data_IF_746826287810
#
_entry.id   IF_746826287810
#
_cell.length_a   1.000
_cell.length_b   1.000
_cell.length_c   1.000
_cell.angle_alpha   90.00
_cell.angle_beta   90.00
_cell.angle_gamma   90.00
#
_symmetry.space_group_name_H-M   'P 1'
#
loop_
_entity.id
_entity.type
_entity.pdbx_description
1 polymer ?
#
# COMPACT_ATOMS: atom_id res chain seq x y z
N UNK A 1 4.83 10.74 26.40
CA UNK A 1 4.08 10.96 24.68
C UNK A 1 2.75 10.81 24.87
N UNK A 2 1.77 11.36 24.62
CA UNK A 2 0.38 11.28 24.84
C UNK A 2 0.08 10.56 23.70
N UNK A 3 -0.96 9.65 23.90
CA UNK A 3 -1.35 8.76 23.35
C UNK A 3 -2.60 9.10 22.22
N UNK A 4 -2.84 8.94 21.20
CA UNK A 4 -3.57 9.23 20.28
C UNK A 4 -5.02 9.43 20.96
N UNK A 5 -5.87 10.30 20.40
CA UNK A 5 -7.03 10.20 20.74
C UNK A 5 -8.11 9.24 20.21
N UNK A 6 -7.65 9.57 18.79
CA UNK A 6 -8.42 8.47 17.64
C UNK A 6 -7.44 7.43 17.09
N UNK A 7 -7.30 6.29 16.14
CA UNK A 7 -6.70 5.36 15.30
C UNK A 7 -8.06 5.06 14.51
N UNK A 8 -7.63 5.57 13.04
CA UNK A 8 -8.21 5.30 12.10
C UNK A 8 -7.54 4.17 11.16
N UNK A 9 -8.10 2.91 10.83
CA UNK A 9 -7.56 1.90 10.28
C UNK A 9 -7.41 1.93 8.44
N UNK A 10 -6.20 1.95 7.93
CA UNK A 10 -6.05 2.47 6.51
C UNK A 10 -6.08 1.61 5.59
N UNK A 11 -5.82 -0.03 6.36
CA UNK A 11 -5.48 -1.05 5.70
C UNK A 11 -6.68 -2.22 5.18
N UNK A 12 -6.65 -2.34 4.15
CA UNK A 12 -7.49 -3.87 3.85
C UNK A 12 -7.11 -5.00 4.82
N UNK A 13 -7.85 -5.80 4.59
CA UNK A 13 -8.06 -7.33 5.33
C UNK A 13 -7.10 -8.05 4.49
N UNK A 14 -6.30 -8.83 4.81
CA UNK A 14 -5.84 -10.26 4.13
C UNK A 14 -7.33 -11.29 4.32
N UNK A 15 -7.61 -11.84 3.00
CA UNK A 15 -8.53 -12.54 2.66
C UNK A 15 -9.06 -13.52 1.24
N UNK A 16 -9.09 -14.31 1.16
CA UNK A 16 -9.21 -15.35 0.27
C UNK A 16 -10.66 -14.91 -0.84
N UNK A 17 -11.20 -14.24 -0.59
CA UNK A 17 -12.82 -13.70 -1.96
C UNK A 17 -12.84 -12.44 -2.16
N UNK A 18 -12.08 -11.44 -1.11
CA UNK A 18 -12.42 -9.91 -1.61
C UNK A 18 -11.72 -9.86 -2.27
N UNK A 19 -12.09 -8.97 -3.68
CA UNK A 19 -11.77 -9.05 -4.93
C UNK A 19 -10.47 -7.62 -4.69
N UNK A 20 -9.38 -7.49 -4.18
CA UNK A 20 -8.01 -6.68 -4.20
C UNK A 20 -6.89 -6.97 -4.92
N UNK A 21 -7.08 -7.79 -5.48
CA UNK A 21 -6.30 -8.60 -6.42
C UNK A 21 -6.30 -9.65 -8.01
N UNK A 22 -5.61 -9.34 -8.82
CA UNK A 22 -6.30 -10.66 -9.54
C UNK A 22 -6.03 -11.67 -9.63
N UNK A 23 -7.17 -12.09 -10.50
CA UNK A 23 -7.11 -13.68 -9.65
C UNK A 23 -6.07 -14.76 -9.26
N UNK A 24 -5.09 -14.56 -10.33
CA UNK A 24 -3.95 -15.11 -9.97
C UNK A 24 -2.70 -14.39 -9.61
N UNK A 25 -3.26 -13.38 -8.58
CA UNK A 25 -1.97 -12.96 -7.24
C UNK A 25 -3.17 -12.96 -6.06
N UNK A 26 -4.89 -13.49 -6.32
CA UNK A 26 -5.26 -13.42 -4.91
C UNK A 26 -4.31 -14.44 -4.02
N UNK A 27 -4.00 -13.97 -2.63
CA UNK A 27 -3.70 -14.76 -1.60
C UNK A 27 -4.63 -15.91 -1.64
N UNK A 28 -4.09 -17.20 -0.42
CA UNK A 28 -4.61 -18.18 -0.20
C UNK A 28 -4.27 -18.32 1.25
N UNK A 29 -5.49 -18.50 1.95
CA UNK A 29 -5.12 -18.64 3.32
C UNK A 29 -6.06 -20.05 3.79
N UNK A 30 -5.14 -20.84 4.64
CA UNK A 30 -5.69 -22.03 4.88
C UNK A 30 -5.75 -22.15 6.38
N UNK A 31 -6.84 -21.93 6.82
CA UNK A 31 -7.23 -21.85 8.12
C UNK A 31 -7.22 -22.98 8.77
N UNK A 32 -6.18 -23.37 10.31
CA UNK A 32 -5.82 -24.49 11.18
C UNK A 32 -6.94 -24.54 12.30
N UNK A 33 -7.86 -25.17 12.91
CA UNK A 33 -8.24 -24.68 13.61
C UNK A 33 -7.59 -25.68 15.03
N UNK A 34 -7.74 -24.85 16.37
CA UNK A 34 -7.69 -25.50 17.62
C UNK A 34 -7.64 -27.24 18.05
N UNK A 35 -8.88 -27.73 17.14
CA UNK A 35 -9.60 -29.09 16.98
C UNK A 35 -8.76 -29.51 16.37
N UNK A 36 -8.12 -29.15 14.96
CA UNK A 36 -7.30 -29.77 14.12
C UNK A 36 -5.47 -29.89 14.22
N UNK A 37 -5.60 -28.99 15.45
CA UNK A 37 -4.19 -29.26 15.56
C UNK A 37 -3.73 -30.04 17.23
N UNK A 38 -5.19 -30.24 17.70
CA UNK A 38 -5.18 -31.19 18.90
C UNK A 38 -4.29 -32.36 19.38
N UNK A 39 -4.29 -32.89 18.18
CA UNK A 39 -3.57 -34.26 18.04
C UNK A 39 -2.54 -34.11 17.97
N UNK A 40 -1.66 -33.10 17.19
CA UNK A 40 -0.41 -32.74 16.95
C UNK A 40 0.08 -32.30 18.46
N UNK A 41 -0.57 -31.14 19.13
CA UNK A 41 0.02 -30.81 20.07
C UNK A 41 -0.08 -32.60 21.46
N UNK A 42 -1.19 -33.41 21.29
CA UNK A 42 -0.64 -34.67 22.02
C UNK A 42 0.66 -35.29 22.14
N UNK A 43 1.25 -35.56 20.13
CA UNK A 43 2.26 -35.89 20.06
C UNK A 43 3.43 -35.16 20.53
N UNK A 44 3.08 -34.35 21.06
CA UNK A 44 4.54 -33.79 21.54
C UNK A 44 5.27 -33.99 22.90
N UNK A 45 3.99 -34.42 23.68
CA UNK A 45 4.05 -34.94 24.87
C UNK A 45 3.79 -36.85 24.88
N UNK A 46 4.70 -37.23 25.16
CA UNK A 46 4.72 -38.77 25.33
C UNK A 46 3.71 -39.28 25.83
N UNK A 47 3.13 -40.17 25.45
CA UNK A 47 1.76 -40.76 26.67
C UNK A 47 0.63 -39.48 26.94
N UNK A 48 0.62 -38.30 26.63
CA UNK A 48 -0.60 -37.98 26.34
C UNK A 48 -1.81 -37.48 25.28
N UNK A 49 -2.45 -37.16 25.82
CA UNK A 49 -3.88 -38.07 24.58
C UNK A 49 -4.65 -36.68 24.29
N UNK A 50 -5.32 -36.96 23.46
CA UNK A 50 -5.97 -35.43 23.19
C UNK A 50 -7.08 -35.04 23.82
N UNK A 51 -7.78 -36.17 24.84
CA UNK A 51 -8.67 -35.41 25.98
C UNK A 51 -7.95 -35.34 27.14
N UNK A 52 -6.86 -35.80 27.88
CA UNK A 52 -5.53 -34.66 28.53
C UNK A 52 -5.46 -33.01 28.57
N UNK A 53 -5.97 -32.70 26.99
CA UNK A 53 -5.25 -31.38 26.87
C UNK A 53 -6.91 -30.45 27.64
N UNK A 54 -6.08 -28.99 28.32
CA UNK A 54 -7.44 -28.40 28.25
C UNK A 54 -8.04 -27.98 27.23
N UNK A 55 -9.52 -28.62 27.83
CA UNK A 55 -10.81 -28.46 26.83
C UNK A 55 -10.60 -29.27 25.55
N UNK A 56 -9.67 -30.10 25.31
CA UNK A 56 -9.35 -31.49 24.37
C UNK A 56 -8.79 -30.02 22.78
N UNK A 57 -8.20 -29.43 23.30
CA UNK A 57 -7.77 -27.98 22.39
C UNK A 57 -6.57 -27.96 22.21
N UNK A 58 -5.86 -27.77 20.75
CA UNK A 58 -4.50 -27.17 20.54
C UNK A 58 -4.41 -25.97 20.01
N UNK A 59 -3.75 -25.34 18.98
CA UNK A 59 -3.54 -23.94 18.69
C UNK A 59 -4.73 -23.93 17.23
N UNK A 60 -4.75 -22.10 16.87
CA UNK A 60 -5.50 -22.11 15.62
C UNK A 60 -3.66 -21.46 15.18
N UNK A 61 -3.78 -21.81 13.84
CA UNK A 61 -2.92 -21.50 13.02
C UNK A 61 -3.05 -21.15 11.20
N UNK A 62 -2.71 -20.19 10.88
CA UNK A 62 -2.93 -20.18 9.18
C UNK A 62 -1.45 -20.35 8.63
N UNK A 63 -2.10 -21.13 7.47
CA UNK A 63 -1.11 -21.06 6.29
C UNK A 63 -1.41 -20.45 5.26
N UNK A 64 -0.11 -19.20 4.79
CA UNK A 64 -0.58 -18.15 4.08
C UNK A 64 0.34 -18.05 2.79
N UNK A 65 -0.28 -18.29 1.63
CA UNK A 65 0.44 -18.15 0.44
C UNK A 65 0.02 -16.83 -0.71
N UNK A 66 1.16 -15.96 -0.53
CA UNK A 66 0.49 -14.28 -0.80
C UNK A 66 1.94 -14.14 -1.25
N UNK A 67 1.81 -12.98 -1.92
CA UNK A 67 3.13 -12.03 -2.36
C UNK A 67 3.15 -10.95 -1.64
N UNK A 68 4.39 -10.46 -1.75
CA UNK A 68 4.49 -9.31 -0.88
C UNK A 68 4.02 -7.75 -1.10
N UNK A 69 3.21 -8.04 -2.05
CA UNK A 69 2.34 -7.13 -3.04
C UNK A 69 0.64 -7.15 -2.81
N UNK A 70 0.59 -8.12 -2.34
CA UNK A 70 -1.07 -8.53 -1.55
C UNK A 70 -1.60 -7.07 -0.25
N UNK A 71 -2.67 -7.51 -0.87
CA UNK A 71 -3.17 -6.38 -0.09
C UNK A 71 -2.87 -4.72 0.09
N UNK A 72 -2.87 -4.39 1.88
CA UNK A 72 -2.44 -2.97 1.97
C UNK A 72 -0.42 -3.09 2.17
N UNK A 73 0.15 -2.85 1.52
CA UNK A 73 1.45 -2.67 1.15
C UNK A 73 2.22 -2.12 1.00
N UNK A 74 3.40 -1.91 1.58
CA UNK A 74 4.99 -0.51 1.14
C UNK A 74 5.28 -1.30 0.01
N UNK A 75 5.60 -0.60 -0.88
CA UNK A 75 6.64 -0.69 -2.39
C UNK A 75 7.88 -0.08 -1.96
N UNK A 76 9.03 -0.49 -2.09
CA UNK A 76 10.29 -0.11 -1.66
C UNK A 76 10.99 0.10 -3.50
N UNK A 77 11.51 1.22 -3.15
CA UNK A 77 12.32 1.88 -4.46
C UNK A 77 12.97 0.53 -5.57
N UNK A 78 13.61 -0.40 -5.21
CA UNK A 78 13.43 -1.97 -5.88
C UNK A 78 12.56 -2.35 -6.67
N UNK A 79 11.31 -2.19 -6.19
CA UNK A 79 10.11 -2.65 -6.89
C UNK A 79 10.47 -1.67 -8.57
N UNK A 80 10.70 -0.39 -8.38
CA UNK A 80 10.59 0.54 -9.39
C UNK A 80 11.46 0.19 -10.76
N UNK A 81 12.41 0.08 -10.18
CA UNK A 81 13.71 -0.05 -10.80
C UNK A 81 15.02 -1.12 -10.20
N UNK A 82 15.74 -1.57 -10.88
CA UNK A 82 16.70 -2.15 -10.57
C UNK A 82 18.44 -1.33 -9.92
N UNK A 83 18.37 -0.11 -10.60
CA UNK A 83 19.48 1.33 -10.15
C UNK A 83 18.61 2.21 -10.46
N UNK A 84 19.12 3.64 -9.74
CA UNK A 84 18.76 4.94 -9.90
C UNK A 84 19.32 5.13 -11.22
N UNK A 85 18.91 6.95 -11.64
CA UNK A 85 19.33 7.46 -13.09
C UNK A 85 21.36 7.41 -12.76
N UNK A 86 21.24 7.41 -11.92
CA UNK A 86 23.11 7.51 -11.91
C UNK A 86 24.02 5.77 -11.74
N UNK A 87 22.56 5.23 -11.62
CA UNK A 87 23.68 4.08 -11.94
C UNK A 87 24.27 3.03 -10.33
N UNK A 88 23.52 3.77 -8.94
CA UNK A 88 23.33 3.16 -7.74
C UNK A 88 22.29 1.90 -7.68
N UNK A 89 22.36 1.42 -6.57
CA UNK A 89 21.54 -0.18 -6.65
C UNK A 89 20.44 0.87 -5.67
N UNK A 90 18.91 0.29 -6.26
CA UNK A 90 17.83 0.65 -5.11
C UNK A 90 18.16 -0.27 -4.09
N UNK A 91 16.97 1.05 -3.13
CA UNK A 91 16.93 0.29 -1.75
C UNK A 91 15.83 -1.07 -1.84
N UNK A 92 16.13 -2.08 -1.09
CA UNK A 92 14.95 -3.00 -0.52
C UNK A 92 14.24 -2.67 0.61
N UNK A 93 13.26 -3.33 0.75
CA UNK A 93 12.15 -2.95 1.68
C UNK A 93 13.22 -3.10 3.04
N UNK A 94 14.23 -3.58 3.66
CA UNK A 94 14.65 -4.24 4.87
C UNK A 94 15.85 -2.65 5.19
N UNK A 95 15.86 -2.10 4.05
CA UNK A 95 17.38 -0.69 3.88
C UNK A 95 16.93 0.52 4.06
N UNK A 96 15.35 0.37 3.88
CA UNK A 96 14.51 2.05 4.17
C UNK A 96 14.40 2.30 5.66
N UNK A 97 15.21 3.54 5.87
CA UNK A 97 14.94 3.81 6.93
C UNK A 97 13.80 4.12 7.71
N UNK A 98 13.36 3.57 9.14
CA UNK A 98 12.07 3.70 9.44
C UNK A 98 11.60 4.80 9.86
N UNK A 99 12.34 6.35 9.87
CA UNK A 99 11.93 7.76 9.82
C UNK A 99 11.06 7.87 9.00
N UNK A 100 10.95 7.21 7.79
CA UNK A 100 10.19 7.31 6.73
C UNK A 100 8.52 7.27 7.16
N UNK A 101 8.62 6.43 7.80
CA UNK A 101 6.84 5.31 8.41
C UNK A 101 6.23 5.74 9.24
N UNK A 102 6.89 7.27 10.21
CA UNK A 102 6.44 7.75 10.86
C UNK A 102 6.26 8.94 10.99
N UNK A 103 5.34 9.74 10.07
CA UNK A 103 5.23 11.62 9.79
C UNK A 103 3.56 11.86 9.81
N UNK A 104 3.77 13.29 9.53
CA UNK A 104 2.83 14.17 9.35
C UNK A 104 2.04 13.32 8.37
N UNK A 105 0.41 13.32 8.21
CA UNK A 105 0.27 12.91 6.78
C UNK A 105 -0.64 14.08 6.03
N UNK A 106 -0.95 14.03 5.03
CA UNK A 106 -1.93 14.60 3.86
C UNK A 106 -2.07 13.89 3.15
N UNK A 107 -3.49 14.07 3.05
CA UNK A 107 -4.52 13.66 2.05
C UNK A 107 -4.80 14.52 1.03
N UNK A 108 -4.48 13.95 -0.20
CA UNK A 108 -5.59 14.95 -1.75
C UNK A 108 -6.39 13.96 -2.29
N UNK A 109 -7.39 14.46 -2.53
CA UNK A 109 -8.74 14.15 -3.32
C UNK A 109 -8.99 14.53 -4.08
N UNK A 110 -8.63 13.05 -5.03
CA UNK A 110 -9.27 13.16 -6.86
C UNK A 110 -10.35 11.96 -6.99
N UNK A 111 -10.79 12.13 -5.97
CA UNK A 111 -12.24 10.68 -6.15
C UNK A 111 -13.26 11.34 -7.49
N UNK A 112 -13.34 12.72 -7.73
CA UNK A 112 -13.96 13.65 -8.95
C UNK A 112 -12.83 12.98 -10.25
N UNK A 113 -12.20 13.10 -10.16
CA UNK A 113 -10.86 12.55 -11.30
C UNK A 113 -11.95 11.36 -12.15
N UNK A 114 -11.46 11.44 -13.49
CA UNK A 114 -12.39 10.59 -13.95
C UNK A 114 -11.01 9.57 -13.83
N UNK A 115 -11.55 7.59 -13.82
CA UNK A 115 -10.97 6.57 -14.28
C UNK A 115 -9.60 6.78 -15.38
N UNK A 116 -8.32 6.49 -14.81
CA UNK A 116 -7.59 6.25 -15.84
C UNK A 116 -6.78 7.50 -16.19
N UNK A 117 -7.16 8.88 -15.53
CA UNK A 117 -6.57 10.25 -16.24
C UNK A 117 -5.43 9.95 -15.26
N UNK A 118 -4.62 10.69 -15.51
CA UNK A 118 -3.18 10.60 -15.00
C UNK A 118 -2.86 12.32 -13.87
N UNK A 119 -2.89 11.98 -13.21
CA UNK A 119 -2.40 13.14 -12.06
C UNK A 119 -1.42 13.65 -12.51
N UNK A 120 -1.55 15.30 -12.85
CA UNK A 120 -0.46 16.31 -13.37
C UNK A 120 0.57 16.83 -12.03
N UNK A 121 1.58 17.64 -12.15
CA UNK A 121 2.33 18.00 -11.17
C UNK A 121 1.13 19.59 -10.61
N UNK A 122 0.41 19.86 -11.99
CA UNK A 122 -0.16 20.85 -11.72
C UNK A 122 -1.57 20.76 -10.60
N UNK A 123 -1.93 19.66 -11.08
CA UNK A 123 -3.18 19.49 -10.65
C UNK A 123 -2.95 19.48 -8.81
N UNK A 124 -1.99 18.23 -8.30
CA UNK A 124 -1.40 18.17 -7.21
C UNK A 124 -1.12 20.02 -6.50
N UNK A 125 -0.38 20.73 -7.38
CA UNK A 125 -0.47 21.97 -6.81
C UNK A 125 -1.91 22.85 -6.38
N UNK A 126 -2.38 22.61 -7.02
CA UNK A 126 -3.94 22.90 -6.92
C UNK A 126 -4.36 22.53 -6.19
N UNK A 127 -4.40 20.97 -5.99
CA UNK A 127 -5.29 20.59 -4.46
C UNK A 127 -4.40 20.54 -3.36
N UNK A 128 -3.20 20.67 -3.11
CA UNK A 128 -2.17 21.55 -2.00
C UNK A 128 -3.25 22.90 -1.88
N UNK A 129 -2.91 23.57 -2.60
CA UNK A 129 -3.63 25.45 -2.36
C UNK A 129 -5.37 24.76 -2.35
N UNK A 130 -6.16 23.94 -2.22
CA UNK A 130 -7.15 23.60 -2.22
C UNK A 130 -7.58 23.67 -0.83
N UNK A 131 -6.60 23.00 -0.27
CA UNK A 131 -6.89 22.43 0.77
C UNK A 131 -5.56 23.46 2.13
N UNK A 132 -5.17 24.09 1.97
CA UNK A 132 -4.03 25.28 2.27
C UNK A 132 -3.24 24.76 2.90
N UNK A 133 -2.52 23.66 2.18
CA UNK A 133 -1.42 22.96 3.33
C UNK A 133 0.03 22.92 2.13
N UNK A 134 1.18 23.61 3.06
CA UNK A 134 2.23 23.28 2.14
C UNK A 134 3.33 22.55 2.49
N UNK A 135 3.47 21.50 1.62
CA UNK A 135 4.21 20.19 1.35
C UNK A 135 5.70 20.69 2.52
N UNK A 136 5.89 19.95 4.00
CA UNK A 136 7.19 19.59 4.23
C UNK A 136 7.76 18.60 4.11
N UNK A 137 9.74 18.15 4.25
CA UNK A 137 9.91 17.60 3.95
C UNK A 137 10.03 16.26 4.79
N UNK A 138 9.62 15.13 4.20
CA UNK A 138 8.57 13.97 4.97
C UNK A 138 7.40 13.26 5.37
N UNK A 139 6.25 15.16 5.20
CA UNK A 139 5.17 14.56 5.06
C UNK A 139 4.59 13.40 4.29
N UNK A 140 3.86 12.12 4.43
CA UNK A 140 3.11 11.00 3.88
C UNK A 140 2.11 11.62 3.09
N UNK A 141 2.24 11.70 1.90
CA UNK A 141 0.93 12.03 0.81
C UNK A 141 -0.01 10.69 0.41
N UNK A 142 -1.49 11.13 0.76
CA UNK A 142 -1.86 10.00 0.52
C UNK A 142 -3.19 10.68 -0.30
N UNK A 143 -2.97 9.31 -1.43
CA UNK A 143 -4.45 10.29 -2.66
C UNK A 143 -5.91 9.03 -2.80
N UNK A 144 -6.54 10.06 -2.21
CA UNK A 144 -8.05 9.00 -2.20
C UNK A 144 -8.62 9.69 -3.74
N UNK A 145 -8.85 7.84 -4.36
CA UNK A 145 -9.35 8.03 -5.78
C UNK A 145 -10.82 7.67 -5.77
N UNK A 146 -11.43 7.23 -6.97
CA UNK A 146 -12.95 6.90 -7.23
C UNK A 146 -12.71 5.00 -6.42
N UNK A 147 -11.63 4.42 -6.93
CA UNK A 147 -11.06 3.20 -6.41
C UNK A 147 -12.21 2.76 -4.94
N UNK A 148 -11.73 3.55 -4.19
CA UNK A 148 -12.26 3.41 -2.84
C UNK A 148 -13.67 2.90 -2.67
N UNK A 149 -14.64 3.40 -3.85
CA UNK A 149 -15.63 3.18 -3.64
C UNK A 149 -16.04 1.70 -4.25
N UNK A 150 -15.48 1.42 -4.85
CA UNK A 150 -15.09 -0.01 -6.04
C UNK A 150 -14.78 -0.94 -5.44
N UNK A 151 -14.10 -1.11 -4.10
CA UNK A 151 -13.26 -2.18 -3.18
C UNK A 151 -14.18 -3.51 -3.11
N UNK A 152 -13.97 -4.15 -3.19
CA UNK A 152 -14.56 -5.72 -3.40
C UNK A 152 -15.25 -6.09 -4.27
N UNK A 153 -15.30 -4.90 -5.77
CA UNK A 153 -15.57 -5.48 -6.53
C UNK A 153 -15.12 -5.62 -7.94
N UNK A 154 -15.00 -6.25 -9.17
CA UNK A 154 -14.22 -6.33 -10.32
C UNK A 154 -13.83 -5.12 -11.08
N UNK A 155 -14.81 -4.28 -10.28
CA UNK A 155 -14.31 -2.60 -11.22
C UNK A 155 -12.89 -2.19 -10.22
N UNK A 156 -13.10 -2.49 -9.15
CA UNK A 156 -11.48 -1.94 -8.32
C UNK A 156 -10.22 -2.18 -9.26
N UNK A 157 -9.96 -3.19 -9.80
CA UNK A 157 -9.02 -3.18 -10.52
C UNK A 157 -8.89 -1.91 -11.81
N UNK A 158 -9.80 -1.07 -12.09
CA UNK A 158 -9.69 -0.49 -13.65
C UNK A 158 -10.70 0.74 -13.34
N UNK A 159 -10.69 1.47 -11.94
CA UNK A 159 -10.98 2.30 -10.96
C UNK A 159 -9.77 3.48 -11.01
N UNK A 160 -10.76 4.36 -10.85
CA UNK A 160 -9.56 5.85 -9.94
C UNK A 160 -8.32 6.15 -11.26
N UNK A 161 -8.07 7.31 -10.87
CA UNK A 161 -6.83 8.07 -11.59
C UNK A 161 -5.53 7.46 -11.03
N UNK A 162 -4.44 7.16 -11.82
CA UNK A 162 -2.80 7.70 -11.44
C UNK A 162 -2.21 8.27 -10.87
N UNK A 163 -0.98 8.48 -10.46
CA UNK A 163 0.03 9.89 -10.28
C UNK A 163 1.25 9.55 -11.70
N UNK A 164 0.77 10.14 -12.42
CA UNK A 164 2.10 10.85 -13.07
C UNK A 164 3.39 10.53 -12.68
N UNK A 165 4.53 10.70 -13.66
CA UNK A 165 5.57 11.33 -13.22
C UNK A 165 6.09 12.79 -12.34
N UNK A 166 5.26 13.58 -13.38
CA UNK A 166 5.53 14.77 -12.88
C UNK A 166 4.76 15.21 -11.46
N UNK A 167 3.58 14.54 -11.24
CA UNK A 167 3.30 14.76 -9.96
C UNK A 167 4.25 13.85 -9.46
N UNK A 168 4.50 12.58 -9.10
CA UNK A 168 4.99 12.17 -8.11
C UNK A 168 7.05 12.98 -8.39
N UNK A 169 7.22 13.91 -9.05
CA UNK A 169 8.64 14.09 -9.21
C UNK A 169 8.17 15.70 -7.84
N UNK A 170 7.02 15.87 -8.22
CA UNK A 170 6.38 17.53 -7.71
C UNK A 170 6.54 17.04 -6.40
N UNK A 171 6.00 15.92 -5.84
CA UNK A 171 5.95 15.33 -4.47
C UNK A 171 7.59 15.32 -3.98
N UNK A 172 8.36 14.39 -4.63
CA UNK A 172 9.42 14.05 -3.85
C UNK A 172 10.42 14.89 -4.13
N UNK A 173 10.48 15.82 -4.77
CA UNK A 173 11.80 16.97 -5.41
C UNK A 173 11.34 17.88 -3.78
N UNK A 174 10.10 17.79 -3.06
CA UNK A 174 9.60 18.32 -1.74
C UNK A 174 9.77 18.13 -0.64
N UNK A 175 11.03 16.51 -0.64
CA UNK A 175 11.28 15.71 0.40
C UNK A 175 10.15 14.77 0.79
N UNK A 176 8.82 14.78 0.19
CA UNK A 176 8.10 13.20 0.10
C UNK A 176 9.16 12.22 -0.09
N UNK A 177 8.95 11.17 0.86
CA UNK A 177 9.99 9.73 0.91
C UNK A 177 8.69 8.87 1.09
N UNK A 178 7.44 8.84 1.17
CA UNK A 178 6.27 7.98 1.53
C UNK A 178 5.11 8.34 0.60
N UNK A 179 4.35 8.18 -0.01
CA UNK A 179 3.11 7.88 -0.50
C UNK A 179 2.23 6.78 -0.54
N UNK A 180 0.93 7.20 -0.75
CA UNK A 180 -0.37 6.14 -0.65
C UNK A 180 -0.99 6.52 -1.59
N UNK A 181 -1.79 5.71 -1.90
CA UNK A 181 -3.10 5.33 -2.39
C UNK A 181 -3.91 4.26 -2.36
N UNK A 182 -5.39 4.50 -2.32
CA UNK A 182 -6.63 3.29 -2.39
C UNK A 182 -6.94 2.54 -3.49
N UNK A 183 -6.00 3.07 -4.55
CA UNK A 183 -6.05 2.19 -5.50
C UNK A 183 -5.26 0.58 -5.65
N UNK A 184 -5.78 0.37 -6.58
CA UNK A 184 -4.75 -0.86 -7.06
C UNK A 184 -3.26 -0.44 -7.11
N UNK A 185 -2.89 -0.03 -7.51
CA UNK A 185 -1.51 0.54 -7.99
C UNK A 185 -1.46 2.43 -7.76
N UNK A 186 -0.22 3.19 -8.15
CA UNK A 186 0.07 4.27 -7.94
C UNK A 186 0.15 4.78 -9.32
N UNK A 187 0.21 4.35 -10.31
CA UNK A 187 0.07 4.57 -11.70
C UNK A 187 -1.24 4.57 -11.98
N UNK A 188 -2.43 5.04 -13.01
CA UNK A 188 -3.06 4.34 -14.04
C UNK A 188 -3.70 3.13 -13.87
N UNK A 189 -4.80 2.99 -13.85
CA UNK A 189 -5.29 1.40 -13.82
C UNK A 189 -4.36 0.83 -15.62
N UNK A 190 -4.12 -0.22 -14.98
CA UNK A 190 -3.46 -0.49 -17.02
C UNK A 190 -3.81 -0.93 -18.02
N UNK A 191 -5.45 -1.27 -17.96
CA UNK A 191 -6.33 -1.19 -18.95
C UNK A 191 -6.20 0.33 -19.83
N UNK A 192 -6.01 1.16 -18.77
CA UNK A 192 -6.33 2.93 -19.46
C UNK A 192 -4.44 3.38 -20.21
N UNK A 193 -3.66 2.65 -19.01
CA UNK A 193 -2.13 2.61 -19.67
C UNK A 193 -1.61 1.86 -21.33
N UNK A 194 -2.93 0.49 -21.00
CA UNK A 194 -2.15 0.20 -22.55
C UNK A 194 -3.22 0.85 -23.76
N UNK A 195 -4.36 0.90 -23.52
CA UNK A 195 -4.94 1.83 -24.63
C UNK A 195 -4.40 3.17 -24.95
N UNK A 196 -3.79 3.79 -24.25
CA UNK A 196 -2.61 5.02 -24.50
C UNK A 196 -1.36 4.61 -24.85
N UNK A 197 -0.71 3.34 -24.96
CA UNK A 197 0.29 2.69 -25.62
C UNK A 197 -0.06 2.51 -26.75
N UNK A 198 -1.27 1.29 -27.10
CA UNK A 198 -1.98 1.21 -27.99
C UNK A 198 -1.78 2.44 -29.07
N UNK A 199 -2.02 3.86 -28.68
CA UNK A 199 -2.42 4.64 -29.32
C UNK A 199 -0.72 5.13 -30.14
N UNK A 200 -0.41 5.63 -28.98
CA UNK A 200 0.95 6.67 -28.79
C UNK A 200 2.52 5.66 -29.25
N UNK A 201 2.35 4.42 -28.99
CA UNK A 201 3.23 3.38 -29.02
C UNK A 201 4.84 4.20 -28.12
N UNK A 202 4.39 5.31 -27.52
CA UNK A 202 5.08 5.58 -26.27
C UNK A 202 5.49 4.88 -25.10
N UNK A 203 6.50 3.84 -24.72
CA UNK A 203 6.40 3.39 -23.79
C UNK A 203 7.09 3.96 -22.59
N UNK A 204 7.23 5.15 -22.87
CA UNK A 204 7.79 6.05 -21.17
C UNK A 204 6.26 6.09 -20.29
N UNK A 205 5.17 5.72 -21.19
CA UNK A 205 3.70 5.99 -20.52
C UNK A 205 3.49 4.91 -19.46
N UNK A 206 4.32 3.60 -19.67
CA UNK A 206 4.22 2.65 -18.56
C UNK A 206 4.68 2.62 -17.22
N UNK A 207 3.87 2.41 -16.25
CA UNK A 207 4.95 2.72 -15.17
C UNK A 207 5.56 4.24 -15.20
N UNK A 208 4.77 5.08 -15.36
CA UNK A 208 5.91 6.56 -15.30
C UNK A 208 5.50 7.02 -13.74
N UNK A 209 5.04 6.90 -12.85
CA UNK A 209 4.51 7.63 -11.70
C UNK A 209 5.75 6.36 -10.41
N UNK A 210 5.59 5.14 -10.88
CA UNK A 210 6.56 3.98 -10.60
C UNK A 210 8.28 4.49 -10.32
N UNK A 211 7.89 4.47 -11.78
CA UNK A 211 9.57 5.00 -12.87
C UNK A 211 10.09 6.13 -12.58
N UNK A 212 9.28 7.37 -11.88
CA UNK A 212 10.20 8.63 -11.16
C UNK A 212 10.71 8.31 -10.32
N UNK A 213 10.48 7.03 -9.42
CA UNK A 213 11.76 7.06 -8.38
C UNK A 213 12.89 6.46 -8.54
N UNK A 214 13.70 6.21 -9.96
CA UNK A 214 14.85 6.10 -10.22
C UNK A 214 15.28 7.49 -10.37
N UNK A 215 14.75 8.81 -10.08
CA UNK A 215 15.34 9.87 -10.04
C UNK A 215 15.13 10.29 -8.85
N UNK A 216 14.23 10.16 -8.29
CA UNK A 216 14.64 10.30 -6.46
C UNK A 216 13.73 9.75 -5.99
N UNK A 217 14.54 8.65 -5.31
CA UNK A 217 13.90 7.02 -4.65
C UNK A 217 13.05 7.33 -3.28
N UNK A 218 11.60 7.19 -3.40
CA UNK A 218 10.54 7.01 -2.80
C UNK A 218 10.00 5.62 -2.56
N UNK A 219 8.78 5.40 -1.18
CA UNK A 219 8.33 4.11 -1.04
C UNK A 219 6.47 5.18 -1.55
N UNK A 220 5.66 3.38 -1.64
CA UNK A 220 4.55 4.16 -1.59
C UNK A 220 3.84 2.91 -1.00
N UNK A 221 2.15 3.27 -0.53
CA UNK A 221 1.47 2.37 -0.44
C UNK A 221 0.38 2.15 -0.96
N UNK A 222 -0.39 0.94 -1.99
CA UNK A 222 -1.20 0.82 -2.24
C UNK A 222 -2.40 -0.10 -1.28
N UNK A 223 -3.46 -0.08 -2.17
CA UNK A 223 -5.15 -0.50 -2.08
C UNK A 223 -4.98 -0.15 -0.21
N UNK A 224 -5.12 0.98 -0.24
CA UNK A 224 -5.62 1.76 1.37
C UNK A 224 -7.07 1.78 1.25
N UNK A 225 -7.70 1.37 2.27
CA UNK A 225 -9.19 2.16 2.58
C UNK A 225 -9.36 3.14 3.62
N UNK A 226 -10.59 3.91 3.80
CA UNK A 226 -10.91 4.82 5.16
C UNK A 226 -10.15 6.02 4.43
N UNK A 227 -9.81 6.25 3.25
CA UNK A 227 -9.07 7.68 3.48
C UNK A 227 -10.34 8.88 3.48
N UNK A 228 -11.53 8.31 2.95
CA UNK A 228 -12.76 9.67 3.06
C UNK A 228 -12.97 9.84 4.15
N UNK A 229 -12.37 9.04 5.34
CA UNK A 229 -12.46 9.50 7.02
C UNK A 229 -11.83 9.98 7.45
N UNK A 230 -10.57 10.75 6.87
CA UNK A 230 -9.52 11.45 7.37
C UNK A 230 -9.83 12.96 6.52
N UNK A 231 -9.43 14.16 8.03
CA UNK A 231 -9.84 15.53 7.26
C UNK A 231 -8.27 15.49 5.95
N UNK A 232 -8.30 16.78 5.50
CA UNK A 232 -6.80 16.86 4.34
C UNK A 232 -5.19 16.72 4.96
N UNK A 233 -5.63 17.16 5.92
CA UNK A 233 -3.80 17.27 7.01
C UNK A 233 -4.78 17.35 8.55
N UNK A 234 -3.90 17.10 8.86
CA UNK A 234 -3.71 17.46 11.30
C UNK A 234 -3.73 15.88 11.51
N UNK A 235 -3.14 15.00 11.07
CA UNK A 235 -2.90 13.81 11.82
C UNK A 235 -1.36 12.83 11.32
N UNK A 236 -0.87 12.05 12.07
CA UNK A 236 0.36 11.39 11.46
C UNK A 236 -0.20 9.79 10.68
N UNK A 237 0.79 9.49 10.35
CA UNK A 237 0.42 8.39 9.42
C UNK A 237 1.42 7.16 10.09
N UNK A 238 1.54 5.95 10.49
CA UNK A 238 2.49 5.26 10.73
C UNK A 238 2.29 4.03 9.85
N UNK A 239 2.76 3.42 9.20
CA UNK A 239 3.00 2.71 7.84
C UNK A 239 4.11 1.61 7.86
N UNK A 240 4.89 1.06 9.04
CA UNK A 240 5.98 0.53 9.04
C UNK A 240 5.62 -0.75 8.23
N UNK A 241 6.30 -1.20 7.26
CA UNK A 241 6.24 -2.51 6.17
C UNK A 241 6.55 -3.49 7.16
N UNK A 242 6.73 -4.61 6.86
CA UNK A 242 7.17 -6.19 7.38
C UNK A 242 8.31 -6.02 6.77
N UNK A 243 9.17 -6.09 7.34
CA UNK A 243 11.41 -6.60 7.19
C UNK A 243 11.23 -7.82 6.09
N UNK A 244 10.87 -8.04 4.95
CA UNK A 244 11.38 -9.35 4.09
C UNK A 244 12.64 -8.63 3.83
N UNK A 245 13.66 -9.22 3.84
CA UNK A 245 15.09 -9.14 3.55
C UNK A 245 15.11 -9.16 2.23
N UNK A 246 16.02 -8.39 1.70
CA UNK A 246 16.08 -7.53 0.19
C UNK A 246 14.81 -8.36 -0.62
N UNK A 247 13.73 -7.50 0.16
CA UNK A 247 12.51 -7.52 -0.60
C UNK A 247 11.86 -6.44 -1.68
N UNK A 248 11.21 -6.35 -2.42
CA UNK A 248 10.72 -5.39 -3.59
C UNK A 248 9.15 -4.76 -2.72
N UNK A 249 9.01 -5.25 -1.56
CA UNK A 249 7.59 -4.81 -0.70
C UNK A 249 7.52 -5.56 0.56
N UNK A 250 6.96 -4.90 1.45
CA UNK A 250 6.33 -5.72 2.40
C UNK A 250 4.69 -5.10 2.81
N UNK A 251 3.69 -5.70 3.74
CA UNK A 251 2.78 -5.81 4.07
C UNK A 251 2.67 -4.63 5.14
N UNK A 252 2.04 -4.18 4.90
CA UNK A 252 1.64 -3.04 6.52
C UNK A 252 0.29 -2.56 6.75
N UNK A 253 0.22 -2.72 8.33
CA UNK A 253 -1.04 -2.11 8.89
C UNK A 253 -0.79 -0.64 9.26
N UNK A 254 -0.92 0.07 8.02
CA UNK A 254 -1.08 1.64 7.69
C UNK A 254 -2.49 1.73 8.77
N UNK A 255 -2.00 3.01 9.48
CA UNK A 255 -3.22 3.73 10.57
C UNK A 255 -2.44 5.27 10.70
N UNK A 256 -3.83 6.21 10.89
CA UNK A 256 -3.75 7.40 10.79
C UNK A 256 -4.16 7.52 12.67
N UNK A 257 -3.34 8.33 13.22
CA UNK A 257 -3.48 8.98 14.52
C UNK A 257 -3.49 10.48 14.20
N UNK A 258 -4.62 10.52 15.52
CA UNK A 258 -4.84 11.82 16.12
C UNK A 258 -4.66 12.04 17.09
N UNK A 259 -4.14 13.51 18.07
CA UNK A 259 -3.98 14.00 18.93
C UNK A 259 -5.46 14.83 19.93
#
# INVERSE_FOLDING_TARGET
>A
MKLPSRIVDLSSPLENETVYDPPFMRPKIQYVSNAETAPLVAELFPGLRVEDLPEGEGWAIEQIALTTHNGTHMDAPIHFQSKTIDGKPMMTIDQVPLDWFFRPGVKLDFRKVPDGHVVTATEVEAELKRIGHELKPFDIVLVNTRASICIGTDEYLTAGCGMGREATLYLTSRGVRVTGIDAWGWDAPFVHIRERWLKTRDPSIIWEGHKAGREIPYCHMEKLCNLEQLPDHGFTVACFPYKVKAGSAGWTRAVALFD
#
